data_IF_328088621625
#
_entry.id   IF_328088621625
#
_cell.length_a   1.000
_cell.length_b   1.000
_cell.length_c   1.000
_cell.angle_alpha   90.00
_cell.angle_beta   90.00
_cell.angle_gamma   90.00
#
_symmetry.space_group_name_H-M   'P 1'
#
loop_
_entity.id
_entity.type
_entity.pdbx_description
1 polymer ?
#
# COMPACT_ATOMS: atom_id res chain seq x y z
N UNK A 1 2.70 -15.99 -9.45
CA UNK A 1 4.15 -15.18 -9.21
C UNK A 1 3.26 -14.50 -8.09
N UNK A 2 4.22 -14.49 -6.91
CA UNK A 2 3.70 -14.16 -5.22
C UNK A 2 4.52 -12.66 -5.04
N UNK A 3 3.80 -12.06 -5.00
CA UNK A 3 4.46 -10.50 -4.05
C UNK A 3 3.78 -10.16 -3.09
N UNK A 4 4.61 -9.93 -1.90
CA UNK A 4 4.58 -10.24 -0.54
C UNK A 4 5.13 -8.46 -0.10
N UNK A 5 4.53 -7.68 0.21
CA UNK A 5 4.99 -6.37 1.37
C UNK A 5 4.14 -6.17 2.38
N UNK A 6 5.13 -5.71 3.21
CA UNK A 6 4.86 -4.93 4.86
C UNK A 6 4.45 -3.73 4.52
N UNK A 7 3.35 -3.04 5.04
CA UNK A 7 2.96 -2.03 5.52
C UNK A 7 3.35 -1.18 6.40
N UNK A 8 4.02 0.34 6.51
CA UNK A 8 4.01 0.62 7.90
C UNK A 8 2.98 0.98 8.56
N UNK A 9 2.87 0.81 9.81
CA UNK A 9 2.19 1.24 10.75
C UNK A 9 2.73 2.74 11.70
N UNK A 10 1.71 3.90 11.87
CA UNK A 10 -0.05 3.48 11.81
C UNK A 10 -0.08 4.29 10.39
N UNK A 11 -1.04 3.24 9.82
CA UNK A 11 -1.86 3.92 8.50
C UNK A 11 -2.13 5.33 8.45
N UNK A 12 -2.09 6.39 7.71
CA UNK A 12 -2.33 7.51 7.85
C UNK A 12 -3.93 8.22 6.98
N UNK A 13 -4.90 8.40 8.20
CA UNK A 13 -5.82 8.52 7.80
C UNK A 13 -6.26 10.12 7.42
N UNK A 14 -6.22 10.95 6.39
CA UNK A 14 -5.71 12.30 6.27
C UNK A 14 -6.94 12.61 6.02
N UNK A 15 -8.04 12.25 6.31
CA UNK A 15 -9.57 12.30 6.41
C UNK A 15 -10.67 12.21 5.50
N UNK A 16 -12.11 12.59 5.68
CA UNK A 16 -13.14 12.87 4.74
C UNK A 16 -13.34 13.74 4.18
N UNK A 17 -13.16 13.63 2.79
CA UNK A 17 -13.57 14.56 1.79
C UNK A 17 -14.99 14.42 0.67
N UNK A 18 -15.36 15.12 -0.20
CA UNK A 18 -16.60 14.87 -1.26
C UNK A 18 -16.55 13.80 -1.80
N UNK A 19 -15.28 13.03 -2.06
CA UNK A 19 -15.07 11.36 -2.58
C UNK A 19 -15.06 10.41 -1.71
N UNK A 20 -15.35 10.47 -0.42
CA UNK A 20 -14.72 9.93 0.43
C UNK A 20 -13.48 10.03 1.40
N UNK A 21 -12.91 8.49 1.70
CA UNK A 21 -12.16 8.97 2.98
C UNK A 21 -10.97 8.67 2.47
N UNK A 22 -9.47 9.24 2.68
CA UNK A 22 -8.69 9.18 1.90
C UNK A 22 -7.35 8.48 3.47
N UNK A 23 -6.80 7.37 2.71
CA UNK A 23 -5.88 6.94 3.25
C UNK A 23 -4.19 6.87 3.05
N UNK A 24 -3.47 6.63 3.49
CA UNK A 24 -1.97 6.73 2.67
C UNK A 24 -1.15 5.38 3.58
N UNK A 25 -0.74 4.11 2.95
CA UNK A 25 -0.13 3.30 3.34
C UNK A 25 0.95 3.26 2.87
N UNK A 26 2.12 3.14 3.67
CA UNK A 26 3.64 3.57 3.51
C UNK A 26 3.76 1.91 3.39
N UNK A 27 4.56 1.29 2.26
CA UNK A 27 5.36 -0.04 2.16
C UNK A 27 6.60 0.11 2.74
N UNK A 28 6.89 -0.60 3.97
CA UNK A 28 8.31 -1.11 4.34
C UNK A 28 9.03 -1.35 3.71
N UNK A 29 8.92 -2.45 3.04
CA UNK A 29 9.39 -3.19 2.37
C UNK A 29 8.77 -4.63 1.65
N UNK A 30 9.53 -5.35 1.38
CA UNK A 30 8.86 -6.77 0.92
C UNK A 30 9.58 -7.55 -0.35
N UNK A 31 9.40 -8.89 -1.37
CA UNK A 31 9.73 -9.31 -1.68
C UNK A 31 8.60 -9.91 -3.13
N UNK A 32 8.96 -10.22 -4.21
CA UNK A 32 8.53 -11.07 -5.31
C UNK A 32 9.38 -11.91 -6.03
N UNK A 33 8.78 -12.98 -6.23
CA UNK A 33 8.95 -14.31 -7.08
C UNK A 33 8.13 -14.58 -8.12
N UNK A 34 8.70 -14.58 -9.46
CA UNK A 34 7.88 -15.15 -10.48
C UNK A 34 8.93 -15.80 -11.37
N UNK A 35 8.68 -16.65 -12.76
CA UNK A 35 9.25 -16.99 -13.71
C UNK A 35 10.78 -16.86 -13.81
N UNK A 36 10.53 -15.76 -14.06
CA UNK A 36 11.80 -15.10 -14.52
C UNK A 36 12.23 -13.35 -13.87
N UNK A 37 11.21 -13.44 -12.63
CA UNK A 37 12.01 -12.37 -12.26
C UNK A 37 11.63 -12.69 -10.50
N UNK A 38 12.84 -12.34 -9.83
CA UNK A 38 13.10 -12.16 -7.95
C UNK A 38 13.75 -10.58 -7.70
N UNK A 39 13.21 -10.43 -6.48
CA UNK A 39 13.80 -9.32 -6.31
C UNK A 39 13.27 -9.13 -4.64
N UNK A 40 13.81 -7.93 -4.32
CA UNK A 40 13.36 -6.91 -2.90
C UNK A 40 12.38 -5.62 -3.86
N UNK A 41 11.54 -5.86 -2.27
CA UNK A 41 10.90 -4.38 -2.83
C UNK A 41 11.71 -3.09 -1.94
N UNK A 42 11.67 -1.97 -2.14
CA UNK A 42 12.61 -0.91 -1.72
C UNK A 42 11.74 -0.31 -0.56
N UNK A 43 12.12 0.01 0.32
CA UNK A 43 11.60 1.04 1.17
C UNK A 43 11.03 2.33 0.78
N UNK A 44 9.84 2.90 0.92
CA UNK A 44 9.53 4.59 0.61
C UNK A 44 7.89 4.18 -0.81
N UNK A 45 7.86 3.33 -0.66
CA UNK A 45 6.82 3.34 -1.42
C UNK A 45 5.16 2.91 -0.69
N UNK A 46 3.94 3.56 -1.89
CA UNK A 46 2.85 3.12 -0.63
C UNK A 46 1.84 3.39 -1.30
N UNK A 47 0.77 2.92 -0.78
CA UNK A 47 -0.65 2.71 -1.83
C UNK A 47 -1.35 4.19 -1.02
N UNK A 48 -2.59 4.94 -1.71
CA UNK A 48 -3.04 5.90 -1.37
C UNK A 48 -4.66 5.68 -1.86
N UNK A 49 -5.27 4.30 -1.16
CA UNK A 49 -6.88 4.49 -1.65
C UNK A 49 -7.34 5.40 -1.22
N UNK A 50 -8.59 5.42 -2.00
CA UNK A 50 -9.83 6.17 -1.48
C UNK A 50 -11.02 5.55 -1.29
N UNK A 51 -11.44 5.36 0.17
CA UNK A 51 -12.85 4.43 0.56
C UNK A 51 -14.21 5.19 0.27
N UNK A 52 -14.98 5.41 -0.45
CA UNK A 52 -15.98 5.80 -0.56
C UNK A 52 -17.25 5.12 0.84
N UNK A 53 -18.09 6.02 0.38
CA UNK A 53 -19.46 5.50 1.55
C UNK A 53 -19.95 4.40 1.63
N UNK A 54 -19.15 3.12 0.72
CA UNK A 54 -19.99 2.24 0.45
C UNK A 54 -19.32 1.26 0.70
N UNK A 55 -17.80 1.47 0.80
CA UNK A 55 -16.66 0.73 1.65
C UNK A 55 -15.75 -0.12 0.51
#
# INVERSE_FOLDING_TARGET
>A
MDFKARLYSPVINVGTGPSGTRYIYNAAEGTFDGPRIKGRILPGGGDMPLADADG
#
